data_IF_531427636423
#
_entry.id   IF_531427636423
#
_cell.length_a   1.000
_cell.length_b   1.000
_cell.length_c   1.000
_cell.angle_alpha   90.00
_cell.angle_beta   90.00
_cell.angle_gamma   90.00
#
_symmetry.space_group_name_H-M   'P 1'
#
loop_
_entity.id
_entity.type
_entity.pdbx_description
1 polymer ?
#
# COMPACT_ATOMS: atom_id res chain seq x y z
N UNK A 1 5.93 46.36 27.21
CA UNK A 1 6.61 46.08 26.63
C UNK A 1 6.12 44.38 25.93
N UNK A 2 5.35 44.92 24.45
CA UNK A 2 4.82 43.60 24.01
C UNK A 2 5.29 43.98 22.06
N UNK A 3 6.14 43.22 22.09
CA UNK A 3 6.48 42.62 20.75
C UNK A 3 5.94 41.98 19.56
N UNK A 4 5.29 43.70 18.98
CA UNK A 4 4.43 42.79 17.80
C UNK A 4 5.14 42.79 16.64
N UNK A 5 5.89 41.31 16.58
CA UNK A 5 6.41 41.01 15.24
C UNK A 5 5.08 40.67 14.08
N UNK A 6 5.26 41.94 13.29
CA UNK A 6 4.39 42.01 12.01
C UNK A 6 5.10 41.29 10.93
N UNK A 7 4.51 40.00 10.55
CA UNK A 7 5.41 39.20 9.31
C UNK A 7 4.18 40.00 8.29
N UNK A 8 5.05 41.16 7.63
CA UNK A 8 5.15 41.75 6.62
C UNK A 8 5.05 40.35 5.38
N UNK A 9 4.24 39.55 4.90
CA UNK A 9 4.23 38.57 3.64
C UNK A 9 4.07 39.02 2.69
N UNK A 10 5.39 39.08 1.83
CA UNK A 10 5.98 39.98 0.66
C UNK A 10 5.93 38.77 -0.20
N UNK A 11 4.70 38.25 -0.90
CA UNK A 11 4.67 37.47 -1.90
C UNK A 11 5.02 38.20 -3.09
N UNK A 12 6.16 37.60 -3.65
CA UNK A 12 6.63 38.30 -5.06
C UNK A 12 6.85 37.10 -5.99
N UNK A 13 5.91 37.37 -7.02
CA UNK A 13 6.23 36.94 -8.31
C UNK A 13 5.09 36.84 -8.85
N UNK A 14 4.70 37.86 -9.50
CA UNK A 14 3.39 38.14 -10.47
C UNK A 14 2.87 37.33 -11.29
N UNK A 15 3.54 36.28 -11.47
CA UNK A 15 3.54 35.37 -12.83
C UNK A 15 2.77 33.69 -12.37
N UNK A 16 2.45 33.64 -11.57
CA UNK A 16 1.85 32.96 -11.30
C UNK A 16 0.09 32.39 -10.62
N UNK A 17 -0.31 34.38 -10.61
CA UNK A 17 -2.13 34.85 -10.30
C UNK A 17 -2.24 34.65 -11.54
N UNK A 18 -2.00 34.81 -12.78
CA UNK A 18 -2.81 34.81 -14.09
C UNK A 18 -2.79 33.24 -14.66
N UNK A 19 -2.38 32.62 -14.56
CA UNK A 19 -2.63 31.37 -14.69
C UNK A 19 -3.56 30.54 -14.20
N UNK A 20 -3.66 30.64 -12.91
CA UNK A 20 -4.44 30.40 -11.60
C UNK A 20 -5.76 30.45 -11.48
N UNK A 21 -6.16 31.81 -12.27
CA UNK A 21 -8.19 32.58 -12.50
C UNK A 21 -8.79 31.46 -13.50
N UNK A 22 -7.82 30.89 -14.34
CA UNK A 22 -8.58 30.63 -15.65
C UNK A 22 -8.62 28.64 -14.99
N UNK A 23 -8.05 28.45 -13.49
CA UNK A 23 -8.00 26.85 -13.26
C UNK A 23 -9.21 26.70 -12.48
N UNK A 24 -9.50 28.11 -11.75
CA UNK A 24 -10.75 27.58 -10.50
C UNK A 24 -12.01 28.36 -11.40
N UNK A 25 -12.31 28.75 -12.47
CA UNK A 25 -13.34 28.83 -12.62
C UNK A 25 -14.08 28.04 -13.94
N UNK A 26 -13.89 26.93 -14.23
CA UNK A 26 -14.73 26.04 -15.05
C UNK A 26 -14.84 24.56 -14.91
N UNK A 27 -14.72 23.71 -13.65
CA UNK A 27 -14.69 22.68 -13.70
C UNK A 27 -15.77 22.39 -12.73
N UNK A 28 -16.41 22.26 -13.21
CA UNK A 28 -17.78 21.23 -11.91
C UNK A 28 -17.22 20.38 -11.84
N UNK A 29 -17.52 19.94 -10.44
CA UNK A 29 -16.98 18.30 -9.57
C UNK A 29 -17.12 17.71 -10.34
N UNK A 30 -16.17 16.70 -11.21
CA UNK A 30 -16.10 15.61 -11.78
C UNK A 30 -16.08 14.29 -10.77
N UNK A 31 -17.54 13.80 -10.65
CA UNK A 31 -17.51 12.52 -10.42
C UNK A 31 -16.50 11.22 -10.68
N UNK A 32 -15.64 10.45 -9.86
CA UNK A 32 -14.84 9.95 -10.03
C UNK A 32 -15.41 8.34 -10.38
N UNK A 33 -15.47 7.62 -11.35
CA UNK A 33 -15.88 6.26 -11.97
C UNK A 33 -14.83 5.48 -12.26
N UNK A 34 -15.11 4.15 -12.02
CA UNK A 34 -14.88 3.06 -12.69
C UNK A 34 -14.13 3.09 -13.74
N UNK A 35 -14.97 3.97 -14.92
CA UNK A 35 -14.85 3.92 -16.22
C UNK A 35 -13.80 4.69 -16.42
N UNK A 36 -13.35 5.80 -15.80
CA UNK A 36 -12.20 6.80 -15.77
C UNK A 36 -10.87 5.97 -16.11
N UNK A 37 -10.16 6.95 -16.89
CA UNK A 37 -8.22 6.18 -16.69
C UNK A 37 -7.51 6.46 -15.45
N UNK A 38 -6.34 5.72 -15.58
CA UNK A 38 -5.59 5.96 -13.94
C UNK A 38 -5.52 7.72 -14.11
N UNK A 39 -5.06 7.98 -15.20
CA UNK A 39 -4.42 9.45 -15.23
C UNK A 39 -5.24 10.27 -15.39
N UNK A 40 -6.71 10.18 -15.84
CA UNK A 40 -7.88 10.78 -15.26
C UNK A 40 -7.95 11.05 -13.82
N UNK A 41 -8.02 9.86 -13.20
CA UNK A 41 -8.68 10.21 -11.78
C UNK A 41 -7.44 10.71 -11.02
N UNK A 42 -5.56 10.40 -11.55
CA UNK A 42 -4.99 10.57 -10.59
C UNK A 42 -4.94 12.58 -10.69
N UNK A 43 -5.47 13.04 -11.98
CA UNK A 43 -5.56 14.91 -12.57
C UNK A 43 -6.73 15.00 -11.16
N UNK A 44 -8.05 14.57 -11.90
CA UNK A 44 -9.08 15.01 -10.93
C UNK A 44 -8.82 14.73 -9.26
N UNK A 45 -8.03 13.93 -8.59
CA UNK A 45 -7.74 13.94 -7.65
C UNK A 45 -6.82 15.03 -7.10
N UNK A 46 -5.83 15.23 -7.81
CA UNK A 46 -4.89 16.30 -7.46
C UNK A 46 -5.70 17.46 -7.74
N UNK A 47 -6.12 18.22 -8.40
CA UNK A 47 -7.21 19.29 -8.93
C UNK A 47 -8.01 18.96 -7.59
N UNK A 48 -8.78 18.54 -6.48
CA UNK A 48 -9.01 18.35 -5.78
C UNK A 48 -8.22 18.57 -4.16
N UNK A 49 -6.85 17.87 -3.91
CA UNK A 49 -6.17 18.54 -3.27
C UNK A 49 -5.71 20.24 -3.67
N UNK A 50 -5.10 20.61 -4.92
CA UNK A 50 -5.26 21.90 -4.62
C UNK A 50 -6.22 22.98 -4.21
N UNK A 51 -7.61 22.58 -4.55
CA UNK A 51 -8.61 23.10 -4.04
C UNK A 51 -8.75 23.10 -2.53
N UNK A 52 -7.97 22.37 -1.84
CA UNK A 52 -8.68 21.94 -0.51
C UNK A 52 -7.09 22.85 0.03
N UNK A 53 -5.93 22.82 -0.61
CA UNK A 53 -4.48 23.92 -0.64
C UNK A 53 -5.40 25.02 -0.22
N UNK A 54 -5.90 25.57 -1.35
CA UNK A 54 -5.96 26.87 -1.31
C UNK A 54 -7.27 27.74 -0.07
N UNK A 55 -8.13 26.61 -0.40
CA UNK A 55 -9.22 26.93 0.54
C UNK A 55 -8.21 27.23 2.36
N UNK A 56 -7.11 26.70 2.75
CA UNK A 56 -6.71 26.71 3.97
C UNK A 56 -5.53 28.02 3.58
N UNK A 57 -5.20 28.70 2.35
CA UNK A 57 -4.33 29.40 2.45
C UNK A 57 -2.94 28.87 2.47
N UNK A 58 -2.51 28.04 2.31
CA UNK A 58 -1.30 27.57 2.52
C UNK A 58 -0.53 27.35 0.60
N UNK A 59 0.45 27.98 0.53
CA UNK A 59 1.25 28.31 -1.25
C UNK A 59 1.63 26.69 -1.30
N UNK A 60 2.05 26.43 -2.65
CA UNK A 60 2.63 25.31 -2.61
C UNK A 60 3.38 25.23 -2.46
N UNK A 61 4.75 26.50 -2.62
CA UNK A 61 5.89 26.52 -1.82
C UNK A 61 6.48 25.72 -0.09
N UNK A 62 5.17 26.70 0.55
CA UNK A 62 5.14 26.13 1.77
C UNK A 62 4.72 24.63 2.34
N UNK A 63 3.68 24.17 1.44
CA UNK A 63 4.02 23.21 1.45
C UNK A 63 5.05 22.03 1.39
N UNK A 64 5.74 21.81 -0.21
CA UNK A 64 6.50 21.74 -0.27
C UNK A 64 7.65 21.32 0.72
N UNK A 65 8.05 22.67 1.70
CA UNK A 65 9.17 23.21 1.88
C UNK A 65 8.75 22.26 3.73
N UNK A 66 7.31 22.22 3.97
CA UNK A 66 7.08 21.71 4.76
C UNK A 66 6.80 20.47 5.06
N UNK A 67 6.61 19.52 3.99
CA UNK A 67 7.24 18.58 3.04
C UNK A 67 8.04 17.66 3.06
N UNK A 68 9.60 18.73 3.01
CA UNK A 68 10.73 18.23 2.59
C UNK A 68 11.11 17.77 1.31
N UNK A 69 10.18 18.27 0.78
CA UNK A 69 10.03 17.52 -1.13
C UNK A 69 10.22 19.01 -1.63
N UNK A 70 10.89 18.21 -3.64
CA UNK A 70 10.68 19.53 -4.11
C UNK A 70 9.49 19.69 -4.81
N UNK A 71 9.59 20.81 -5.06
CA UNK A 71 8.25 21.01 -6.35
C UNK A 71 8.35 20.22 -7.41
N UNK A 72 9.29 19.55 -8.17
CA UNK A 72 8.91 18.40 -9.38
C UNK A 72 8.25 17.46 -8.71
N UNK A 73 8.83 16.54 -7.39
CA UNK A 73 8.32 15.61 -6.95
C UNK A 73 6.69 16.24 -6.48
N UNK A 74 6.66 17.08 -5.69
CA UNK A 74 4.74 17.44 -5.62
C UNK A 74 4.05 17.34 -7.27
N UNK A 75 4.53 18.28 -8.31
CA UNK A 75 4.20 17.90 -9.69
C UNK A 75 4.12 16.59 -10.26
N UNK A 76 4.52 15.37 -9.59
CA UNK A 76 4.48 14.51 -10.08
C UNK A 76 2.92 13.68 -9.17
N UNK A 77 2.32 13.89 -8.47
CA UNK A 77 0.67 13.94 -7.82
C UNK A 77 0.20 13.69 -9.09
N UNK A 78 0.04 15.22 -9.99
CA UNK A 78 -1.17 15.44 -11.31
C UNK A 78 -0.71 14.22 -12.12
N UNK A 79 0.52 13.47 -12.16
CA UNK A 79 0.82 12.30 -13.49
C UNK A 79 0.76 10.87 -12.64
N UNK A 80 0.52 10.66 -10.98
CA UNK A 80 0.17 9.66 -10.42
C UNK A 80 1.80 8.85 -10.80
N UNK A 81 2.84 9.32 -11.03
CA UNK A 81 3.94 9.09 -10.97
C UNK A 81 4.88 9.45 -9.21
N UNK A 82 3.89 9.48 -8.45
CA UNK A 82 4.58 9.98 -6.78
C UNK A 82 4.91 9.00 -5.91
N UNK A 83 5.40 8.62 -5.02
CA UNK A 83 6.04 7.54 -4.27
C UNK A 83 4.35 7.26 -3.39
N UNK A 84 3.39 6.53 -2.50
CA UNK A 84 2.72 6.33 -1.76
C UNK A 84 2.92 6.99 -0.15
N UNK A 85 3.88 7.07 -0.28
CA UNK A 85 4.49 7.90 1.64
C UNK A 85 4.01 9.39 1.07
N UNK A 86 4.76 10.09 -0.33
CA UNK A 86 4.88 11.39 -0.36
C UNK A 86 2.79 11.73 -0.30
N UNK A 87 2.09 10.59 -1.51
CA UNK A 87 1.06 11.26 -1.04
C UNK A 87 -0.02 11.22 0.55
N UNK A 88 0.27 10.58 0.95
CA UNK A 88 -0.23 10.70 2.52
C UNK A 88 0.51 11.95 3.65
N UNK A 89 2.06 11.86 2.84
CA UNK A 89 2.27 12.89 3.92
C UNK A 89 1.52 14.50 3.44
N UNK A 90 1.44 14.46 2.29
CA UNK A 90 0.27 15.55 1.40
C UNK A 90 -1.46 15.57 2.34
N UNK A 91 -1.83 14.50 2.12
CA UNK A 91 -2.95 14.37 2.90
C UNK A 91 -3.03 14.33 4.23
N UNK A 92 -1.94 14.33 5.00
CA UNK A 92 -1.52 14.70 6.60
C UNK A 92 -1.52 16.19 6.73
N UNK A 93 -0.84 16.68 5.93
CA UNK A 93 -0.62 18.24 5.90
C UNK A 93 -1.88 19.36 5.54
N UNK A 94 -2.61 18.57 4.89
CA UNK A 94 -3.98 18.86 4.40
C UNK A 94 -5.24 18.58 5.03
N UNK A 95 -4.70 18.19 6.06
CA UNK A 95 -5.91 17.04 7.52
C UNK A 95 -7.03 16.49 6.51
N UNK A 96 -6.47 15.55 5.65
CA UNK A 96 -7.65 14.39 4.85
C UNK A 96 -7.71 13.45 5.00
N UNK A 97 -6.81 13.12 5.84
CA UNK A 97 -5.62 11.43 6.23
C UNK A 97 -7.18 10.90 7.16
N UNK A 98 -7.98 11.22 7.63
CA UNK A 98 -9.05 10.38 8.51
C UNK A 98 -10.56 10.28 7.33
N UNK A 99 -9.96 10.78 5.75
CA UNK A 99 -11.03 10.17 4.59
C UNK A 99 -10.67 8.79 4.39
N UNK A 100 -9.37 8.43 4.46
CA UNK A 100 -9.27 7.04 4.08
C UNK A 100 -9.59 6.13 4.38
N UNK A 101 -10.52 6.08 5.78
CA UNK A 101 -11.11 4.76 6.54
C UNK A 101 -12.46 5.20 6.09
N UNK A 102 -12.72 5.77 5.31
CA UNK A 102 -13.81 5.88 4.73
C UNK A 102 -13.97 5.22 3.25
N UNK A 103 -12.53 5.44 2.55
CA UNK A 103 -12.24 5.18 1.07
C UNK A 103 -11.70 3.72 0.90
N UNK A 104 -11.21 3.24 2.51
CA UNK A 104 -10.45 1.61 2.20
C UNK A 104 -11.06 1.34 3.91
N UNK A 105 -12.42 0.80 4.47
CA UNK A 105 -12.80 0.55 5.56
C UNK A 105 -12.54 -0.72 6.05
N UNK A 106 -11.59 -0.79 7.21
CA UNK A 106 -11.23 -2.05 7.59
C UNK A 106 -12.32 -3.26 7.62
N UNK A 107 -11.62 -4.22 6.94
CA UNK A 107 -12.33 -5.82 6.97
C UNK A 107 -13.13 -6.51 8.18
N UNK A 108 -15.06 -6.05 8.22
CA UNK A 108 -14.90 -6.72 9.32
C UNK A 108 -14.56 -8.66 9.19
N UNK A 109 -14.65 -8.93 10.32
CA UNK A 109 -14.62 -10.42 10.31
C UNK A 109 -16.03 -11.22 10.55
N UNK A 110 -16.21 -11.83 9.81
CA UNK A 110 -17.56 -12.26 9.88
C UNK A 110 -17.96 -13.35 10.66
N UNK A 111 -19.16 -13.86 11.75
CA UNK A 111 -19.15 -14.12 12.80
C UNK A 111 -18.30 -16.05 12.69
N UNK A 112 -18.99 -16.33 11.35
CA UNK A 112 -18.23 -18.09 11.07
C UNK A 112 -16.39 -17.84 10.51
N UNK A 113 -16.06 -16.78 10.53
CA UNK A 113 -14.49 -16.49 10.08
C UNK A 113 -14.33 -16.79 11.71
N UNK A 114 -14.41 -15.85 12.47
CA UNK A 114 -14.20 -16.03 14.09
C UNK A 114 -14.06 -17.43 14.97
N UNK A 115 -15.15 -18.38 14.22
CA UNK A 115 -15.48 -19.39 14.85
C UNK A 115 -14.16 -20.38 14.22
N UNK A 116 -13.93 -20.55 12.66
CA UNK A 116 -13.08 -21.16 11.97
C UNK A 116 -11.79 -20.51 12.92
N UNK A 117 -11.46 -19.26 12.53
CA UNK A 117 -10.11 -18.67 13.02
C UNK A 117 -9.76 -19.96 14.52
N UNK A 118 -10.35 -19.43 15.44
CA UNK A 118 -10.49 -19.92 17.12
C UNK A 118 -10.63 -21.77 16.83
N UNK A 119 -10.99 -22.23 16.12
CA UNK A 119 -10.87 -23.48 15.75
C UNK A 119 -9.58 -24.66 15.43
N UNK A 120 -8.98 -24.17 14.30
CA UNK A 120 -7.41 -24.06 14.25
C UNK A 120 -6.25 -23.69 14.95
N UNK A 121 -6.62 -22.38 16.04
CA UNK A 121 -5.95 -22.39 17.17
C UNK A 121 -6.15 -23.35 18.19
N UNK A 122 -7.09 -24.29 18.78
CA UNK A 122 -7.10 -25.21 19.62
C UNK A 122 -6.90 -26.98 18.85
N UNK A 123 -5.60 -26.79 17.91
CA UNK A 123 -5.33 -28.03 17.31
C UNK A 123 -3.86 -28.20 17.95
N UNK A 124 -3.68 -27.88 18.92
CA UNK A 124 -1.67 -27.72 18.76
C UNK A 124 -1.59 -27.58 20.41
N UNK A 125 -2.60 -28.00 21.70
CA UNK A 125 -2.15 -28.76 23.18
C UNK A 125 -2.93 -29.79 23.48
N UNK A 126 -2.09 -30.97 23.98
CA UNK A 126 -1.98 -32.50 24.27
C UNK A 126 -2.71 -33.73 23.54
N UNK A 127 -2.07 -34.27 23.38
CA UNK A 127 -1.50 -34.89 24.82
C UNK A 127 -0.11 -36.36 24.07
N UNK A 128 0.82 -36.59 24.60
CA UNK A 128 1.72 -37.26 24.85
C UNK A 128 1.03 -38.69 25.79
N UNK A 129 0.97 -39.56 24.91
CA UNK A 129 0.51 -40.66 25.96
C UNK A 129 0.95 -42.25 24.98
N UNK A 130 2.07 -42.25 25.49
CA UNK A 130 2.55 -43.54 24.80
C UNK A 130 2.00 -45.17 25.18
N UNK A 131 1.15 -45.37 24.50
CA UNK A 131 0.10 -46.40 24.55
C UNK A 131 0.75 -47.25 23.52
N UNK A 132 1.17 -48.43 24.00
CA UNK A 132 1.64 -49.43 23.28
C UNK A 132 0.78 -50.02 22.37
N UNK A 133 0.76 -49.67 20.81
CA UNK A 133 0.11 -50.65 19.83
C UNK A 133 1.01 -51.85 19.26
N UNK A 134 0.39 -53.10 19.95
CA UNK A 134 0.72 -54.09 19.34
C UNK A 134 0.49 -54.48 17.73
N UNK A 135 1.60 -54.70 17.10
CA UNK A 135 1.15 -54.68 15.66
C UNK A 135 0.35 -56.06 15.21
N UNK A 136 -0.67 -55.64 14.77
CA UNK A 136 -1.26 -56.54 14.02
C UNK A 136 -0.87 -57.39 13.00
N UNK A 137 -0.42 -58.12 12.64
CA UNK A 137 -0.06 -58.96 11.11
C UNK A 137 -1.43 -59.25 10.61
N UNK A 138 -1.79 -58.48 9.83
CA UNK A 138 -2.52 -58.99 8.62
C UNK A 138 -1.69 -59.25 7.59
N UNK A 139 -1.60 -59.98 6.20
CA UNK A 139 -1.51 -60.13 5.09
C UNK A 139 -1.83 -59.68 4.56
N UNK A 140 -1.91 -58.35 3.39
CA UNK A 140 -1.79 -58.45 2.47
C UNK A 140 -0.95 -58.49 1.42
N UNK A 141 -0.49 -59.94 0.54
CA UNK A 141 0.17 -59.99 -0.02
C UNK A 141 -0.01 -58.89 -1.73
N UNK A 142 0.82 -58.44 -2.30
CA UNK A 142 0.97 -58.09 -3.70
C UNK A 142 0.50 -56.93 -3.62
N UNK A 143 1.60 -55.23 -2.92
CA UNK A 143 1.83 -54.58 -3.81
C UNK A 143 3.25 -54.45 -4.36
N UNK A 144 3.93 -54.78 -5.10
CA UNK A 144 5.00 -54.84 -5.54
C UNK A 144 4.71 -53.59 -6.80
N UNK A 145 5.63 -52.37 -6.83
CA UNK A 145 6.31 -51.46 -7.92
C UNK A 145 6.25 -50.41 -7.10
N UNK A 146 7.41 -49.85 -7.84
CA UNK A 146 8.10 -48.73 -7.98
C UNK A 146 8.35 -47.71 -7.11
N UNK A 147 9.84 -47.64 -6.73
CA UNK A 147 10.31 -46.32 -7.00
C UNK A 147 11.66 -46.08 -5.58
N UNK A 148 12.57 -46.91 -5.07
CA UNK A 148 13.45 -47.25 -5.00
C UNK A 148 14.35 -46.48 -6.35
N UNK A 149 14.72 -46.07 -6.35
CA UNK A 149 15.93 -45.48 -7.65
C UNK A 149 16.49 -44.33 -7.55
N UNK A 150 15.63 -42.76 -7.39
CA UNK A 150 16.35 -41.61 -7.44
C UNK A 150 17.49 -41.26 -7.32
N UNK A 151 17.89 -41.02 -5.90
CA UNK A 151 18.75 -40.26 -5.32
C UNK A 151 20.15 -41.08 -5.26
N UNK A 152 20.20 -42.02 -4.97
CA UNK A 152 21.63 -42.76 -4.65
C UNK A 152 22.12 -43.35 -6.05
N UNK A 153 21.49 -43.48 -7.25
CA UNK A 153 21.90 -43.73 -9.06
C UNK A 153 22.59 -42.36 -9.25
N UNK A 154 21.61 -40.85 -8.83
CA UNK A 154 22.19 -39.94 -9.28
C UNK A 154 24.03 -39.76 -8.57
N UNK A 155 23.97 -39.65 -7.75
CA UNK A 155 25.24 -39.12 -6.81
C UNK A 155 26.33 -39.92 -7.14
N UNK A 156 26.13 -41.35 -7.73
CA UNK A 156 27.09 -41.66 -8.21
C UNK A 156 27.84 -41.20 -9.73
N UNK A 157 27.38 -40.73 -10.52
CA UNK A 157 28.31 -39.72 -11.74
C UNK A 157 28.36 -39.10 -11.84
N UNK A 158 28.74 -38.17 -10.49
CA UNK A 158 29.20 -37.09 -10.09
C UNK A 158 31.09 -36.85 -10.09
N UNK A 159 31.78 -38.13 -10.40
CA UNK A 159 33.11 -38.15 -9.92
C UNK A 159 33.56 -38.39 -11.15
N UNK A 160 33.07 -38.24 -12.49
CA UNK A 160 33.80 -38.26 -13.87
C UNK A 160 34.25 -37.09 -14.89
N UNK A 161 33.99 -36.06 -14.41
CA UNK A 161 34.84 -35.27 -15.24
C UNK A 161 35.72 -34.20 -14.73
N UNK A 162 37.11 -34.06 -14.29
CA UNK A 162 38.18 -33.55 -14.23
C UNK A 162 38.70 -33.28 -15.87
N UNK A 163 38.51 -32.04 -16.20
CA UNK A 163 38.82 -31.50 -17.74
C UNK A 163 40.62 -31.30 -17.54
N UNK A 164 41.34 -32.07 -18.10
CA UNK A 164 42.74 -31.30 -18.27
C UNK A 164 42.22 -30.18 -19.53
#
# INVERSE_FOLDING_TARGET
>A
MLTCVSYRMRYKSDDFMLKWHVYVTIGVPMKITNTMTDFAINKELFRRLEVYRQARGVSQEALVDSLGISRPTYARLEKGTCSFSTFIAVLRQLNLLEGLDALVPEPTMRPSDIIAYNSKRKVRHGSGVAGNAHYRVTNSSNAKTLSQNGVRAMLANRKKFKVE
#
